data_IF_175009175874
#
_entry.id   IF_175009175874
#
_cell.length_a   1.000
_cell.length_b   1.000
_cell.length_c   1.000
_cell.angle_alpha   90.00
_cell.angle_beta   90.00
_cell.angle_gamma   90.00
#
_symmetry.space_group_name_H-M   'P 1'
#
loop_
_entity.id
_entity.type
_entity.pdbx_description
1 polymer ?
#
# COMPACT_ATOMS: atom_id res chain seq x y z
N UNK A 1 16.93 19.67 39.80
CA UNK A 1 15.72 18.47 39.30
C UNK A 1 15.13 19.25 37.99
N UNK A 2 15.51 20.41 37.39
CA UNK A 2 14.24 20.74 35.83
C UNK A 2 14.98 20.15 35.22
N UNK A 3 16.53 20.43 34.99
CA UNK A 3 17.46 19.81 34.18
C UNK A 3 17.71 18.65 33.67
N UNK A 4 17.34 17.82 34.37
CA UNK A 4 17.41 16.13 33.95
C UNK A 4 15.79 15.46 33.45
N UNK A 5 15.06 16.50 32.87
CA UNK A 5 13.54 16.03 32.20
C UNK A 5 13.91 16.68 30.71
N UNK A 6 14.93 17.27 30.07
CA UNK A 6 15.13 18.14 28.83
C UNK A 6 15.74 17.10 28.04
N UNK A 7 16.55 15.88 28.47
CA UNK A 7 17.40 15.02 27.74
C UNK A 7 16.34 13.70 27.07
N UNK A 8 15.17 14.18 27.85
CA UNK A 8 14.41 12.08 27.05
C UNK A 8 13.67 12.65 26.17
N UNK A 9 13.50 13.67 25.06
CA UNK A 9 13.20 14.20 23.94
C UNK A 9 13.67 14.34 22.73
N UNK A 10 15.39 13.70 22.58
CA UNK A 10 15.81 13.96 21.65
C UNK A 10 16.42 12.48 21.12
N UNK A 11 16.04 11.64 21.36
CA UNK A 11 15.77 10.36 20.96
C UNK A 11 15.01 9.72 19.79
N UNK A 12 14.03 10.82 18.83
CA UNK A 12 12.86 9.63 17.85
C UNK A 12 13.43 10.50 17.00
N UNK A 13 14.07 10.04 15.97
CA UNK A 13 13.99 10.53 14.37
C UNK A 13 15.19 10.42 14.28
N UNK A 14 15.55 8.60 13.97
CA UNK A 14 16.32 8.09 13.04
C UNK A 14 15.01 7.07 12.26
N UNK A 15 14.39 7.47 11.55
CA UNK A 15 14.06 6.67 9.75
C UNK A 15 15.51 6.33 9.13
N UNK A 16 15.77 5.98 9.72
CA UNK A 16 17.24 4.98 9.13
C UNK A 16 16.57 4.19 8.73
N UNK A 17 16.56 3.70 7.09
CA UNK A 17 16.35 2.70 6.82
C UNK A 17 16.42 0.74 7.95
N UNK A 18 15.54 0.29 7.93
CA UNK A 18 15.52 -0.46 8.40
C UNK A 18 16.29 -2.08 7.61
N UNK A 19 17.19 -1.86 7.12
CA UNK A 19 18.20 -2.71 6.82
C UNK A 19 18.44 -3.71 7.46
N UNK A 20 17.63 -4.93 7.82
CA UNK A 20 18.04 -5.89 8.27
C UNK A 20 17.72 -6.12 9.69
N UNK A 21 16.81 -6.85 10.38
CA UNK A 21 16.75 -7.77 11.17
C UNK A 21 16.03 -9.05 10.60
N UNK A 22 16.75 -9.94 10.34
CA UNK A 22 16.64 -11.43 9.42
C UNK A 22 15.14 -11.86 9.89
N UNK A 23 14.57 -11.28 10.30
CA UNK A 23 13.05 -11.76 10.92
C UNK A 23 11.88 -11.24 9.74
N UNK A 24 12.05 -10.65 8.76
CA UNK A 24 11.32 -9.42 8.16
C UNK A 24 11.11 -10.31 7.22
N UNK A 25 12.59 -10.66 6.52
CA UNK A 25 13.18 -11.30 5.04
C UNK A 25 12.16 -12.92 5.03
N UNK A 26 11.72 -13.39 6.11
CA UNK A 26 11.06 -14.71 6.18
C UNK A 26 9.58 -14.88 5.94
N UNK A 27 8.80 -13.90 6.15
CA UNK A 27 7.63 -14.00 6.01
C UNK A 27 7.15 -12.80 4.90
N UNK A 28 7.80 -12.14 3.73
CA UNK A 28 7.93 -11.63 2.33
C UNK A 28 7.78 -12.74 1.22
N UNK A 29 6.95 -13.32 0.83
CA UNK A 29 6.96 -14.06 -0.47
C UNK A 29 8.08 -13.78 -1.69
N UNK A 30 8.31 -12.37 -1.89
CA UNK A 30 9.31 -12.16 -2.71
C UNK A 30 10.65 -12.60 -2.51
N UNK A 31 11.64 -12.93 -3.95
CA UNK A 31 12.94 -12.83 -3.37
C UNK A 31 13.71 -11.26 -3.16
N UNK A 32 14.76 -11.46 -2.23
CA UNK A 32 15.65 -10.04 -2.25
C UNK A 32 15.76 -9.61 -3.53
N UNK A 33 16.31 -9.67 -4.56
CA UNK A 33 16.49 -9.24 -5.72
C UNK A 33 14.62 -8.78 -6.48
N UNK A 34 14.01 -9.33 -6.19
CA UNK A 34 12.65 -8.58 -6.48
C UNK A 34 11.86 -7.39 -5.74
N UNK A 35 12.24 -7.54 -4.42
CA UNK A 35 12.16 -6.47 -3.58
C UNK A 35 12.90 -5.12 -3.60
N UNK A 36 14.49 -5.31 -4.26
CA UNK A 36 15.29 -4.42 -4.52
C UNK A 36 14.33 -3.55 -5.96
N UNK A 37 14.01 -4.98 -6.77
CA UNK A 37 13.46 -3.71 -8.26
C UNK A 37 12.10 -3.46 -8.12
N UNK A 38 11.43 -3.40 -7.16
CA UNK A 38 10.26 -2.98 -6.66
C UNK A 38 10.62 -1.46 -6.05
N UNK A 39 11.54 -1.83 -4.90
CA UNK A 39 11.55 -0.30 -4.33
C UNK A 39 12.42 1.02 -5.28
N UNK A 40 13.24 -0.01 -6.04
CA UNK A 40 13.97 0.63 -7.39
C UNK A 40 12.81 1.60 -8.03
N UNK A 41 11.71 1.23 -8.34
CA UNK A 41 10.91 0.97 -9.79
C UNK A 41 9.96 2.21 -8.59
N UNK A 42 9.75 2.10 -7.63
CA UNK A 42 8.66 2.67 -6.57
C UNK A 42 9.61 4.00 -6.74
N UNK A 43 10.38 4.11 -6.23
CA UNK A 43 11.50 5.20 -5.92
C UNK A 43 11.58 5.91 -7.20
N UNK A 44 11.69 5.32 -8.08
CA UNK A 44 12.15 6.57 -9.38
C UNK A 44 10.55 6.87 -10.09
N UNK A 45 9.16 6.05 -9.46
CA UNK A 45 8.17 6.59 -9.46
C UNK A 45 7.71 7.80 -9.06
N UNK A 46 8.13 8.04 -7.50
CA UNK A 46 7.62 8.90 -6.95
C UNK A 46 8.80 9.87 -7.22
N UNK A 47 10.00 9.57 -7.63
CA UNK A 47 10.67 11.13 -8.03
C UNK A 47 10.43 11.71 -9.47
N UNK A 48 10.11 11.02 -10.16
CA UNK A 48 8.89 11.53 -11.04
C UNK A 48 7.72 12.60 -10.74
N UNK A 49 6.70 11.78 -10.28
CA UNK A 49 5.61 12.40 -9.71
C UNK A 49 6.13 13.84 -9.23
N UNK A 50 6.74 13.51 -7.83
CA UNK A 50 7.82 14.89 -7.35
C UNK A 50 8.23 16.16 -8.21
N UNK A 51 8.92 15.71 -9.46
CA UNK A 51 9.26 16.88 -10.37
C UNK A 51 8.31 17.34 -10.87
N UNK A 52 7.76 16.35 -11.33
CA UNK A 52 6.10 16.91 -12.10
C UNK A 52 5.32 17.95 -11.27
N UNK A 53 4.92 17.63 -9.86
CA UNK A 53 4.44 18.95 -9.17
C UNK A 53 5.14 18.25 -7.74
N UNK A 54 5.52 18.91 -7.08
CA UNK A 54 5.81 18.67 -5.74
C UNK A 54 4.53 17.99 -4.43
N UNK A 55 3.41 18.16 -4.74
CA UNK A 55 2.14 18.52 -4.02
C UNK A 55 1.90 16.44 -4.09
N UNK A 56 1.99 16.12 -5.46
CA UNK A 56 2.13 14.59 -5.46
C UNK A 56 2.82 13.78 -4.93
N UNK A 57 3.70 14.39 -3.75
CA UNK A 57 4.86 13.78 -2.94
C UNK A 57 3.84 13.58 -1.60
N UNK A 58 2.96 14.23 -1.34
CA UNK A 58 1.91 14.12 -0.39
C UNK A 58 0.96 13.04 -0.83
N UNK A 59 0.11 14.22 -1.39
CA UNK A 59 -1.10 13.47 -1.99
C UNK A 59 -1.55 11.93 -2.76
N UNK A 60 -0.41 11.55 -3.57
CA UNK A 60 -0.14 10.27 -4.34
C UNK A 60 0.61 9.03 -3.55
N UNK A 61 -0.08 8.13 -3.16
CA UNK A 61 0.46 6.73 -2.57
C UNK A 61 0.73 5.91 -3.71
N UNK A 62 2.07 5.60 -3.95
CA UNK A 62 2.35 4.24 -4.73
C UNK A 62 2.89 3.32 -4.07
N UNK A 63 2.66 1.88 -4.37
CA UNK A 63 3.14 0.46 -4.42
C UNK A 63 3.28 -0.07 -4.99
N UNK A 64 4.41 -0.92 -5.10
CA UNK A 64 5.51 -1.97 -5.97
C UNK A 64 5.03 -3.12 -5.41
N UNK A 65 4.63 -4.58 -6.25
CA UNK A 65 4.26 -5.70 -5.89
C UNK A 65 5.15 -6.25 -7.44
N UNK A 66 6.10 -7.29 -7.21
CA UNK A 66 6.49 -7.81 -8.26
C UNK A 66 6.23 -6.51 -10.12
N UNK A 67 6.41 -5.59 -10.15
CA UNK A 67 6.27 -4.75 -11.60
C UNK A 67 5.07 -4.60 -11.21
N UNK A 68 4.30 -4.68 -10.72
CA UNK A 68 2.27 -4.30 -10.58
C UNK A 68 2.31 -2.89 -9.77
N UNK A 69 2.15 -1.98 -10.12
CA UNK A 69 2.22 -0.65 -9.34
C UNK A 69 0.52 -0.45 -9.19
N UNK A 70 0.31 -0.03 -7.64
CA UNK A 70 -1.05 0.59 -6.88
C UNK A 70 -0.94 1.84 -6.20
N UNK A 71 -1.62 2.67 -7.40
CA UNK A 71 -1.78 4.09 -7.16
C UNK A 71 -2.82 4.14 -5.98
N UNK A 72 -3.22 4.93 -5.29
CA UNK A 72 -3.95 5.80 -4.14
C UNK A 72 -4.08 7.04 -3.70
N UNK A 73 -4.72 7.57 -3.63
CA UNK A 73 -4.83 9.34 -2.94
C UNK A 73 -5.83 10.14 -3.92
N UNK A 74 -5.18 11.65 -3.57
CA UNK A 74 -6.15 12.52 -4.25
C UNK A 74 -5.73 13.35 -4.92
N UNK A 75 -6.49 14.12 -5.97
CA UNK A 75 -5.89 14.80 -7.10
C UNK A 75 -7.31 15.71 -7.39
N UNK A 76 -6.79 17.50 -7.71
CA UNK A 76 -7.28 18.21 -8.00
C UNK A 76 -8.81 18.34 -9.47
N UNK A 77 -8.09 16.82 -10.48
CA UNK A 77 -8.74 17.44 -11.75
C UNK A 77 -8.56 15.79 -12.12
N UNK A 78 -9.53 15.70 -13.26
CA UNK A 78 -9.05 14.42 -14.41
C UNK A 78 -8.16 14.11 -14.98
N UNK A 79 -7.78 15.11 -15.60
CA UNK A 79 -6.13 15.22 -16.56
C UNK A 79 -5.08 15.25 -15.42
N UNK A 80 -4.75 15.09 -14.34
CA UNK A 80 -4.04 14.86 -13.02
C UNK A 80 -3.70 13.70 -13.21
N UNK A 81 -4.88 12.85 -12.87
CA UNK A 81 -5.76 11.20 -12.67
C UNK A 81 -4.53 10.36 -14.21
N UNK A 82 -5.45 11.19 -14.96
CA UNK A 82 -4.64 10.53 -16.65
C UNK A 82 -3.00 10.84 -16.39
N UNK A 83 -2.45 11.43 -16.26
CA UNK A 83 -0.98 12.36 -16.21
C UNK A 83 -0.60 10.90 -15.21
N UNK A 84 -1.28 10.98 -14.27
CA UNK A 84 -0.27 9.85 -13.05
C UNK A 84 -0.12 8.76 -13.45
N UNK A 85 -1.25 8.43 -14.50
CA UNK A 85 -1.67 6.98 -14.62
C UNK A 85 -0.31 6.50 -15.83
N UNK A 86 -0.66 7.87 -16.57
CA UNK A 86 0.48 7.89 -17.76
C UNK A 86 1.76 7.06 -17.30
N UNK A 87 2.76 8.40 -16.44
CA UNK A 87 3.57 7.79 -15.64
C UNK A 87 3.94 6.50 -15.03
N UNK A 88 2.91 6.03 -14.31
CA UNK A 88 3.06 4.54 -13.85
C UNK A 88 3.38 3.39 -14.94
N UNK A 89 2.56 3.56 -16.10
CA UNK A 89 2.75 3.02 -17.44
C UNK A 89 3.94 2.48 -18.04
N UNK A 90 4.66 4.48 -17.60
CA UNK A 90 6.16 3.87 -18.00
C UNK A 90 7.18 3.89 -17.39
N UNK A 91 7.01 3.66 -16.63
CA UNK A 91 7.94 3.06 -15.68
C UNK A 91 8.23 1.57 -15.84
N UNK A 92 9.92 2.14 -16.35
CA UNK A 92 10.49 0.76 -16.67
C UNK A 92 10.11 -0.36 -16.24
N UNK A 93 9.61 -1.68 -16.43
CA UNK A 93 9.44 -3.13 -16.11
C UNK A 93 8.02 -2.96 -15.34
N UNK A 94 7.42 -1.99 -15.24
CA UNK A 94 6.05 -2.24 -15.16
C UNK A 94 5.36 -3.27 -15.89
N UNK A 95 4.25 -3.94 -15.40
CA UNK A 95 3.10 -5.53 -15.66
C UNK A 95 1.96 -4.84 -15.85
N UNK A 96 2.15 -4.08 -14.60
CA UNK A 96 0.58 -3.60 -14.58
C UNK A 96 0.25 -2.59 -13.72
N UNK A 97 -0.68 -1.31 -13.73
CA UNK A 97 -0.81 -0.51 -13.16
C UNK A 97 -2.81 -0.28 -12.76
N UNK A 98 -3.03 -0.70 -11.11
CA UNK A 98 -4.27 -0.66 -10.57
C UNK A 98 -4.17 1.21 -10.09
N UNK A 99 -5.37 1.68 -10.43
CA UNK A 99 -5.43 3.17 -9.86
C UNK A 99 -6.68 3.31 -9.17
N UNK A 100 -6.69 3.58 -7.93
CA UNK A 100 -7.33 4.19 -6.86
C UNK A 100 -7.99 5.62 -6.51
N UNK A 101 -6.74 6.03 -7.35
CA UNK A 101 -7.01 7.87 -7.25
C UNK A 101 -8.48 8.32 -7.08
N UNK A 102 -8.11 9.22 -6.39
CA UNK A 102 -10.00 9.65 -6.68
C UNK A 102 -10.02 11.41 -6.80
N UNK A 103 -10.57 11.96 -7.36
CA UNK A 103 -10.78 13.50 -7.27
C UNK A 103 -11.51 14.33 -5.84
N UNK A 104 -10.44 15.39 -5.91
CA UNK A 104 -11.06 16.10 -4.85
C UNK A 104 -12.46 16.39 -4.67
N UNK A 105 -12.98 16.65 -3.56
CA UNK A 105 -14.83 16.94 -3.87
C UNK A 105 -15.52 16.15 -3.93
N UNK A 106 -14.90 15.12 -4.38
CA UNK A 106 -16.19 13.91 -4.55
C UNK A 106 -16.53 13.23 -3.04
N UNK A 107 -15.69 13.03 -2.52
CA UNK A 107 -16.01 12.60 -1.04
C UNK A 107 -15.67 14.12 0.35
N UNK A 108 -16.45 13.61 1.06
CA UNK A 108 -17.07 14.98 1.87
C UNK A 108 -16.19 14.34 3.03
N UNK A 109 -16.01 14.88 4.66
CA UNK A 109 -15.21 14.63 5.95
C UNK A 109 -15.62 13.19 5.97
N UNK A 110 -17.58 13.44 6.68
CA UNK A 110 -17.68 11.81 7.48
C UNK A 110 -17.52 11.09 5.98
N UNK A 111 -17.38 10.85 4.92
CA UNK A 111 -17.34 9.80 4.21
C UNK A 111 -15.93 9.55 4.44
N UNK A 112 -15.15 9.97 4.39
CA UNK A 112 -13.19 10.31 4.45
C UNK A 112 -12.90 9.22 6.41
N UNK A 113 -13.80 9.89 6.95
CA UNK A 113 -13.52 9.41 8.50
C UNK A 113 -14.05 7.71 8.66
N UNK A 114 -15.06 7.66 7.80
CA UNK A 114 -16.01 6.17 7.61
C UNK A 114 -15.34 4.95 6.96
N UNK A 115 -14.61 5.63 5.81
CA UNK A 115 -13.75 4.86 4.91
C UNK A 115 -12.08 4.53 6.17
N UNK A 116 -11.60 5.47 6.77
CA UNK A 116 -10.57 5.21 7.53
C UNK A 116 -10.85 4.39 8.80
N UNK A 117 -12.19 4.44 9.45
CA UNK A 117 -12.72 3.36 10.54
C UNK A 117 -12.77 1.79 9.47
N UNK A 118 -13.03 1.71 8.54
CA UNK A 118 -13.29 0.36 7.50
C UNK A 118 -11.86 -0.34 7.27
N UNK A 119 -10.53 1.10 6.78
CA UNK A 119 -9.71 0.39 6.95
C UNK A 119 -9.04 0.21 8.14
N UNK A 120 -9.00 0.48 8.99
CA UNK A 120 -8.55 0.42 10.61
C UNK A 120 -9.02 -0.78 11.46
N UNK A 121 -10.69 -1.32 10.92
CA UNK A 121 -11.55 -2.24 11.44
C UNK A 121 -10.32 -3.53 10.26
N UNK A 122 -10.86 -3.42 9.26
CA UNK A 122 -10.07 -4.31 8.75
C UNK A 122 -8.31 -4.76 8.55
N UNK A 123 -7.82 -3.86 8.91
CA UNK A 123 -6.23 -4.17 9.76
C UNK A 123 -5.96 -4.60 10.54
N UNK A 124 -7.27 -4.15 11.62
CA UNK A 124 -6.98 -5.17 13.13
C UNK A 124 -7.52 -6.39 12.48
N UNK A 125 -8.61 -6.94 12.04
CA UNK A 125 -8.63 -8.15 11.63
C UNK A 125 -7.64 -9.02 11.16
N UNK A 126 -7.20 -8.68 10.18
CA UNK A 126 -6.00 -9.09 9.39
C UNK A 126 -4.78 -9.74 9.92
N UNK A 127 -4.46 -8.92 11.34
CA UNK A 127 -3.35 -8.93 12.16
C UNK A 127 -3.69 -10.05 13.19
N UNK A 128 -5.06 -9.86 13.92
CA UNK A 128 -5.42 -10.65 14.42
C UNK A 128 -5.68 -12.49 14.02
N UNK A 129 -6.20 -12.33 13.07
CA UNK A 129 -6.35 -13.86 12.12
C UNK A 129 -4.76 -14.28 11.97
N UNK A 130 -4.75 -15.66 12.67
CA UNK A 130 -3.77 -16.67 12.51
C UNK A 130 -3.16 -17.03 11.21
N UNK A 131 -4.43 -16.88 10.20
CA UNK A 131 -4.08 -17.31 8.88
C UNK A 131 -3.68 -16.48 7.56
N UNK A 132 -3.95 -15.11 8.17
CA UNK A 132 -3.62 -14.04 6.91
C UNK A 132 -1.87 -13.42 7.80
N UNK A 133 -1.13 -12.87 5.93
CA UNK A 133 -0.51 -12.00 7.16
C UNK A 133 -0.32 -10.49 6.74
N UNK A 134 -0.34 -9.76 7.54
CA UNK A 134 -1.42 -8.25 7.50
C UNK A 134 -0.26 -7.41 6.82
N UNK A 135 1.30 -7.63 7.14
CA UNK A 135 1.83 -7.13 6.38
C UNK A 135 2.43 -7.02 5.21
N UNK A 136 1.73 -8.13 4.36
CA UNK A 136 1.73 -8.32 3.16
C UNK A 136 0.58 -7.77 2.55
N UNK A 137 -0.06 -6.88 2.96
CA UNK A 137 -1.29 -6.19 2.29
C UNK A 137 -1.22 -4.74 2.01
N UNK A 138 -1.49 -4.32 1.19
CA UNK A 138 -1.96 -2.83 1.15
C UNK A 138 -3.82 -2.75 0.85
N UNK A 139 -3.84 -2.17 1.81
CA UNK A 139 -5.28 -1.60 2.20
C UNK A 139 -5.57 -0.41 2.42
N UNK A 140 -6.43 0.08 1.14
CA UNK A 140 -6.92 1.80 1.14
C UNK A 140 -8.57 1.36 0.82
N UNK A 141 -9.33 2.13 1.82
CA UNK A 141 -10.72 2.67 1.56
C UNK A 141 -11.37 3.85 1.16
N UNK A 142 -12.28 4.01 -0.07
CA UNK A 142 -13.02 5.12 -0.85
C UNK A 142 -14.06 4.57 -0.84
N UNK A 143 -14.88 5.83 -0.34
CA UNK A 143 -16.27 5.53 -0.43
C UNK A 143 -16.57 4.54 -0.50
N UNK A 144 -16.59 3.23 0.85
CA UNK A 144 -16.81 2.48 1.40
C UNK A 144 -16.76 0.84 0.36
N UNK A 145 -15.83 1.15 -0.62
CA UNK A 145 -15.14 0.07 -1.42
C UNK A 145 -13.56 0.56 -0.81
N UNK A 146 -13.36 -1.46 -0.26
CA UNK A 146 -12.23 -1.08 -0.15
C UNK A 146 -11.51 -2.51 -1.34
N UNK A 147 -10.02 -1.51 -1.38
CA UNK A 147 -8.84 -1.49 -2.25
C UNK A 147 -7.86 -2.57 -1.60
N UNK A 148 -7.03 -3.52 -2.16
CA UNK A 148 -6.37 -4.77 -1.38
C UNK A 148 -5.92 -5.06 -2.39
N UNK A 149 -4.34 -4.77 -2.08
CA UNK A 149 -3.23 -5.60 -2.66
C UNK A 149 -2.33 -5.44 -2.13
N UNK A 150 -1.45 -7.13 -2.53
CA UNK A 150 -0.64 -7.82 -1.72
C UNK A 150 -0.38 -8.83 -2.34
N UNK A 151 0.26 -9.76 -1.99
CA UNK A 151 0.61 -11.39 -2.26
C UNK A 151 0.06 -12.06 -0.86
N UNK A 152 -0.84 -13.15 -1.27
CA UNK A 152 -1.25 -14.52 -0.28
C UNK A 152 0.12 -15.27 -0.54
N UNK A 153 0.48 -15.98 0.35
CA UNK A 153 1.33 -17.55 0.16
C UNK A 153 0.28 -18.20 -0.67
N UNK A 154 -0.80 -18.69 -0.44
CA UNK A 154 -1.95 -19.67 -0.90
C UNK A 154 -2.81 -19.19 -1.07
N UNK A 155 -3.82 -20.17 -1.63
CA UNK A 155 -5.60 -19.55 -2.05
C UNK A 155 -6.10 -19.92 -0.61
N UNK A 156 -5.93 -20.17 0.01
CA UNK A 156 -6.66 -20.44 1.50
C UNK A 156 -6.36 -18.68 2.23
N UNK A 157 -5.04 -18.43 2.21
CA UNK A 157 -4.99 -17.10 2.81
C UNK A 157 -5.23 -16.09 2.01
N UNK A 158 -5.59 -16.00 0.93
CA UNK A 158 -6.20 -15.69 -0.23
C UNK A 158 -7.70 -15.27 0.29
N UNK A 159 -8.25 -16.42 0.04
CA UNK A 159 -9.84 -16.48 0.77
C UNK A 159 -10.25 -15.63 2.01
N UNK A 160 -9.73 -15.78 2.92
CA UNK A 160 -9.27 -15.79 3.79
C UNK A 160 -9.10 -14.05 4.42
N UNK A 161 -8.46 -13.42 3.70
CA UNK A 161 -8.49 -11.88 3.55
C UNK A 161 -9.78 -11.42 3.44
N UNK A 162 -10.33 -11.74 1.98
CA UNK A 162 -11.37 -11.36 1.23
C UNK A 162 -12.44 -11.65 2.24
N UNK A 163 -12.25 -12.75 2.82
CA UNK A 163 -13.34 -13.32 4.05
C UNK A 163 -13.56 -11.75 5.49
N UNK A 164 -12.81 -11.75 5.75
CA UNK A 164 -12.23 -10.69 6.66
C UNK A 164 -12.65 -9.15 5.85
N UNK A 165 -12.44 -8.70 4.60
CA UNK A 165 -13.05 -7.95 4.36
C UNK A 165 -14.45 -7.78 4.02
N UNK A 166 -14.91 -9.00 3.64
CA UNK A 166 -16.51 -8.97 3.31
C UNK A 166 -17.33 -9.11 5.08
N UNK A 167 -16.44 -9.54 5.60
CA UNK A 167 -17.30 -9.06 7.49
C UNK A 167 -17.08 -8.05 7.69
N UNK A 168 -16.64 -6.69 7.47
CA UNK A 168 -16.58 -5.42 7.91
C UNK A 168 -17.86 -4.75 7.27
N UNK A 169 -18.48 -3.86 8.80
CA UNK A 169 -19.74 -3.29 8.40
C UNK A 169 -19.17 -2.03 7.88
N UNK A 170 -20.81 -1.71 6.91
CA UNK A 170 -21.15 -0.64 6.09
C UNK A 170 -20.03 -0.86 4.58
N UNK A 171 -18.94 -2.10 4.64
CA UNK A 171 -18.71 -2.08 3.29
C UNK A 171 -19.40 -1.90 1.79
N UNK A 172 -19.00 -1.55 0.76
CA UNK A 172 -19.92 -1.89 -0.12
C UNK A 172 -19.23 -2.81 -0.85
N UNK A 173 -18.14 -2.55 -1.15
CA UNK A 173 -17.54 -3.83 -2.12
C UNK A 173 -16.23 -3.71 -2.08
N UNK A 174 -15.56 -5.02 -2.07
CA UNK A 174 -14.21 -5.56 -1.72
C UNK A 174 -13.79 -5.56 -3.34
N UNK A 175 -12.31 -4.87 -3.54
CA UNK A 175 -11.60 -4.99 -4.65
C UNK A 175 -10.35 -5.53 -4.13
N UNK A 176 -10.20 -6.82 -4.56
CA UNK A 176 -8.91 -7.40 -4.06
C UNK A 176 -7.94 -7.75 -5.46
N UNK A 177 -6.64 -7.00 -4.86
CA UNK A 177 -5.65 -7.19 -6.22
C UNK A 177 -4.40 -8.41 -5.59
N UNK A 178 -4.71 -9.26 -4.92
CA UNK A 178 -3.80 -9.82 -4.44
C UNK A 178 -3.76 -11.25 -5.45
N UNK A 179 -2.01 -11.07 -5.27
CA UNK A 179 -1.19 -12.17 -5.97
C UNK A 179 -0.72 -13.15 -5.03
N UNK A 180 -0.86 -14.57 -5.99
CA UNK A 180 -0.15 -15.77 -4.86
C UNK A 180 1.18 -15.44 -5.24
N UNK A 181 1.50 -15.67 -3.81
CA UNK A 181 3.26 -16.69 -4.10
C UNK A 181 4.07 -17.31 -5.57
N UNK A 182 2.96 -18.21 -5.99
CA UNK A 182 3.27 -19.02 -6.93
C UNK A 182 3.66 -18.28 -8.30
N UNK A 183 2.44 -16.82 -8.29
CA UNK A 183 2.38 -16.14 -9.70
C UNK A 183 3.55 -15.09 -9.93
N UNK A 184 4.12 -15.22 -8.74
CA UNK A 184 5.39 -13.73 -8.79
C UNK A 184 6.77 -14.34 -9.81
N UNK A 185 6.71 -13.68 -10.98
CA UNK A 185 8.22 -13.77 -12.13
C UNK A 185 9.20 -14.16 -11.07
N UNK A 186 9.45 -14.32 -10.40
CA UNK A 186 10.97 -15.20 -9.57
C UNK A 186 10.26 -15.66 -7.74
N UNK A 187 10.22 -16.92 -7.97
CA UNK A 187 9.83 -17.88 -6.58
C UNK A 187 11.17 -17.64 -5.72
N UNK A 188 10.70 -17.65 -4.73
CA UNK A 188 11.63 -17.94 -3.86
C UNK A 188 12.19 -19.46 -4.02
N UNK A 189 13.07 -20.17 -4.15
CA UNK A 189 13.47 -21.30 -3.90
C UNK A 189 13.91 -22.10 -2.79
#
# INVERSE_FOLDING_TARGET
IISLILVIFLVSCSSVGRFGTGVDITFDPRTIGMQIDDTIMQTNLNARLALTEKKYLISIKSEVIDGRIFLSGKVDNPEEKIKITKMAWETKGVRSVKNAITIKGQTNFKSTAKDILITSQLRSALIFNKKTKARNYTLETINKNIYIFGIAMDQEEKKEVINEANKIYDVKEVIPSIYLATELSRTKI
#
